data_IF_861714835058
#
_entry.id   IF_861714835058
#
_cell.length_a   1.000
_cell.length_b   1.000
_cell.length_c   1.000
_cell.angle_alpha   90.00
_cell.angle_beta   90.00
_cell.angle_gamma   90.00
#
_symmetry.space_group_name_H-M   'P 1'
#
loop_
_entity.id
_entity.type
_entity.pdbx_description
1 polymer ?
#
# COMPACT_ATOMS: atom_id res chain seq x y z
N UNK A 1 -8.91 -16.56 11.40
CA UNK A 1 -8.86 -15.96 10.47
C UNK A 1 -9.48 -14.51 10.39
N UNK A 2 -9.33 -13.17 10.07
CA UNK A 2 -10.09 -11.94 9.75
C UNK A 2 -10.10 -11.87 8.24
N UNK A 3 -11.22 -12.70 8.31
CA UNK A 3 -11.68 -12.31 6.40
C UNK A 3 -13.07 -10.67 5.94
N UNK A 4 -11.72 -9.81 6.20
CA UNK A 4 -11.86 -8.74 5.90
C UNK A 4 -12.93 -8.34 4.47
N UNK A 5 -13.82 -7.30 4.79
CA UNK A 5 -14.62 -6.83 3.47
C UNK A 5 -13.59 -6.03 2.78
N UNK A 6 -13.88 -6.64 0.94
CA UNK A 6 -13.54 -5.68 0.33
C UNK A 6 -14.62 -4.70 -0.49
N UNK A 7 -14.48 -3.56 -0.13
CA UNK A 7 -15.09 -2.32 -0.77
C UNK A 7 -14.66 -2.29 -2.00
N UNK A 8 -15.24 -2.65 -3.31
CA UNK A 8 -14.77 -2.27 -4.80
C UNK A 8 -15.92 -1.58 -5.29
N UNK A 9 -15.72 -0.51 -6.05
CA UNK A 9 -16.49 0.16 -7.09
C UNK A 9 -16.24 -0.41 -8.38
N UNK A 10 -17.28 -1.93 -8.66
CA UNK A 10 -17.14 -2.21 -10.06
C UNK A 10 -18.26 -1.29 -10.92
N UNK A 11 -17.66 -0.15 -11.60
CA UNK A 11 -18.25 1.15 -11.72
C UNK A 11 -18.82 1.57 -13.44
N UNK A 12 -17.80 0.50 -14.35
CA UNK A 12 -18.05 1.38 -15.72
C UNK A 12 -17.92 2.73 -15.39
N UNK A 13 -16.88 3.44 -14.91
CA UNK A 13 -17.21 5.11 -14.95
C UNK A 13 -18.45 5.41 -13.56
N UNK A 14 -18.61 4.70 -12.72
CA UNK A 14 -20.01 5.13 -11.89
C UNK A 14 -19.54 4.82 -10.78
N UNK A 15 -19.58 5.86 -10.18
CA UNK A 15 -19.39 6.54 -8.26
C UNK A 15 -20.78 5.87 -7.52
N UNK A 16 -20.77 5.06 -7.06
CA UNK A 16 -22.20 4.93 -6.19
C UNK A 16 -21.49 5.38 -4.33
N UNK A 17 -22.53 5.58 -3.63
CA UNK A 17 -22.18 5.49 -2.33
C UNK A 17 -22.69 4.75 -2.01
N UNK A 18 -21.68 4.67 -0.64
CA UNK A 18 -22.01 3.24 0.05
C UNK A 18 -22.51 3.34 1.82
N UNK A 19 -23.94 2.91 2.12
CA UNK A 19 -24.49 3.50 3.38
C UNK A 19 -23.66 2.45 4.73
N UNK A 20 -23.11 2.68 5.84
CA UNK A 20 -22.76 1.95 7.18
C UNK A 20 -24.17 2.63 7.91
N UNK A 21 -24.87 1.56 8.67
CA UNK A 21 -25.95 1.76 9.64
C UNK A 21 -25.19 0.63 10.70
N UNK A 22 -25.07 1.73 12.32
CA UNK A 22 -24.55 1.06 13.02
C UNK A 22 -25.85 1.29 14.49
N UNK A 23 -25.73 0.00 15.19
CA UNK A 23 -26.72 0.37 16.20
C UNK A 23 -26.20 0.34 16.99
N UNK A 24 -26.32 1.76 18.35
CA UNK A 24 -25.83 1.87 19.01
C UNK A 24 -26.60 1.68 20.87
N UNK A 25 -26.51 1.35 21.99
CA UNK A 25 -26.95 1.64 22.84
C UNK A 25 -26.11 2.52 23.84
N UNK A 26 -26.50 3.13 24.84
CA UNK A 26 -26.12 4.64 25.76
C UNK A 26 -24.83 4.06 26.50
N UNK A 27 -23.91 3.13 26.11
CA UNK A 27 -22.91 2.70 26.53
C UNK A 27 -21.89 2.52 25.53
N UNK A 28 -21.80 1.89 24.31
CA UNK A 28 -21.56 1.73 23.21
C UNK A 28 -21.95 2.13 21.99
N UNK A 29 -20.97 3.66 21.30
CA UNK A 29 -21.18 3.61 20.56
C UNK A 29 -20.44 3.02 18.95
N UNK A 30 -20.85 2.46 17.90
CA UNK A 30 -20.03 1.89 17.15
C UNK A 30 -18.91 3.40 16.56
N UNK A 31 -17.95 3.19 16.40
CA UNK A 31 -16.67 3.77 15.56
C UNK A 31 -16.59 3.11 14.25
N UNK A 32 -16.42 3.63 12.99
CA UNK A 32 -16.04 3.36 11.72
C UNK A 32 -14.60 3.82 11.64
N UNK A 33 -13.39 2.87 11.55
CA UNK A 33 -12.13 3.34 11.33
C UNK A 33 -11.75 2.96 10.09
N UNK A 34 -11.24 4.02 8.86
CA UNK A 34 -10.79 3.75 7.94
C UNK A 34 -9.58 3.49 8.31
N UNK A 35 -8.45 2.53 8.11
CA UNK A 35 -6.97 2.61 8.28
C UNK A 35 -6.41 2.22 6.70
N UNK A 36 -6.51 3.37 5.83
CA UNK A 36 -5.27 3.12 4.96
C UNK A 36 -3.73 2.34 5.11
N UNK A 37 -3.64 0.94 4.39
CA UNK A 37 -2.29 0.87 4.87
C UNK A 37 -1.59 0.63 3.10
N UNK A 38 -0.70 1.30 2.80
CA UNK A 38 0.11 0.82 1.60
C UNK A 38 1.32 -0.38 2.14
N UNK A 39 1.49 -1.36 1.29
CA UNK A 39 2.50 -2.64 1.61
C UNK A 39 4.00 -1.52 1.64
N UNK A 40 4.68 -2.07 2.52
CA UNK A 40 5.75 -1.33 2.97
C UNK A 40 6.95 -1.83 2.08
N UNK A 41 7.71 -1.29 0.65
CA UNK A 41 8.55 -2.18 0.14
C UNK A 41 9.42 -2.89 0.43
N UNK A 42 9.74 -3.90 -0.02
CA UNK A 42 11.10 -4.62 0.49
C UNK A 42 12.10 -3.73 0.44
N UNK A 43 13.27 -3.43 1.09
CA UNK A 43 14.56 -2.48 0.71
C UNK A 43 14.99 -3.61 -0.39
N UNK A 44 15.15 -2.23 -0.73
CA UNK A 44 16.22 -2.89 -2.63
C UNK A 44 17.32 -3.58 -2.19
N UNK A 45 17.31 -4.26 -3.15
CA UNK A 45 18.84 -4.90 -3.87
C UNK A 45 19.73 -3.67 -4.51
N UNK A 46 20.87 -3.30 -3.90
CA UNK A 46 21.54 -2.27 -4.37
C UNK A 46 23.29 -3.28 -4.92
N UNK A 47 23.43 -3.10 -5.84
CA UNK A 47 24.94 -2.93 -6.04
C UNK A 47 26.01 -2.25 -6.62
N UNK A 48 27.19 -1.91 -6.49
CA UNK A 48 27.94 -0.73 -6.50
C UNK A 48 28.97 -1.16 -7.69
N UNK A 49 28.87 -0.33 -8.58
CA UNK A 49 30.08 -0.90 -10.19
C UNK A 49 31.07 0.61 -9.97
N UNK A 50 32.48 0.59 -9.69
CA UNK A 50 33.29 1.72 -10.39
C UNK A 50 33.62 1.35 -11.70
N UNK A 51 33.82 2.27 -12.33
CA UNK A 51 34.60 2.05 -13.77
C UNK A 51 35.81 2.48 -14.12
N UNK A 52 36.53 1.60 -12.84
CA UNK A 52 38.03 1.59 -12.80
C UNK A 52 38.68 2.58 -11.85
N UNK A 53 39.69 1.90 -11.59
CA UNK A 53 40.70 2.89 -10.62
C UNK A 53 40.85 4.05 -11.10
N UNK A 54 41.11 5.19 -10.32
CA UNK A 54 41.11 7.03 -11.12
C UNK A 54 40.14 7.20 -11.49
N UNK A 55 39.00 6.48 -12.18
CA UNK A 55 37.79 7.22 -12.99
C UNK A 55 37.18 8.28 -12.63
N UNK A 56 37.22 7.95 -11.15
CA UNK A 56 35.97 9.32 -9.78
C UNK A 56 34.56 9.16 -10.23
N UNK A 57 34.11 7.96 -11.00
CA UNK A 57 33.05 7.75 -11.91
C UNK A 57 32.10 5.97 -11.41
N UNK A 58 31.38 5.78 -11.64
CA UNK A 58 30.33 4.43 -11.44
C UNK A 58 29.04 4.64 -11.54
N UNK A 59 28.52 3.52 -10.92
CA UNK A 59 27.45 3.43 -11.13
C UNK A 59 26.72 2.65 -10.12
N UNK A 60 25.34 2.71 -9.91
CA UNK A 60 24.43 2.01 -8.75
C UNK A 60 23.27 1.21 -9.81
N UNK A 61 23.48 -0.05 -9.60
CA UNK A 61 22.27 -1.00 -9.81
C UNK A 61 21.28 -1.51 -8.71
N UNK A 62 20.10 -0.63 -9.04
CA UNK A 62 19.00 -0.77 -8.01
C UNK A 62 17.73 -1.46 -8.79
N UNK A 63 17.29 -2.61 -7.72
CA UNK A 63 16.11 -3.35 -8.21
C UNK A 63 15.67 -3.54 -7.13
N UNK A 64 14.11 -3.06 -6.98
CA UNK A 64 12.46 -3.92 -6.32
C UNK A 64 12.41 -4.87 -6.53
N UNK A 65 11.15 -5.42 -5.45
CA UNK A 65 10.65 -6.69 -5.94
C UNK A 65 9.45 -6.04 -6.41
N UNK A 66 8.53 -6.81 -7.77
CA UNK A 66 7.24 -6.07 -8.89
C UNK A 66 6.01 -6.13 -7.45
N UNK A 67 5.59 -4.96 -7.38
CA UNK A 67 4.13 -4.92 -7.12
C UNK A 67 3.28 -5.40 -7.84
N UNK A 68 2.16 -5.99 -6.89
CA UNK A 68 1.54 -6.66 -6.93
C UNK A 68 0.39 -6.16 -7.65
#
# INVERSE_FOLDING_TARGET
QNNGFKLHANGNGQNHWKKFIAAENGTNAPFLEVKYSYAKPNKPRVQAYSNGSGSGSGHFNVQWDAVP
#
